data_IF_592449815333
#
_entry.id   IF_592449815333
#
_cell.length_a   1.000
_cell.length_b   1.000
_cell.length_c   1.000
_cell.angle_alpha   90.00
_cell.angle_beta   90.00
_cell.angle_gamma   90.00
#
_symmetry.space_group_name_H-M   'P 1'
#
loop_
_entity.id
_entity.type
_entity.pdbx_description
1 polymer ?
#
# COMPACT_ATOMS: atom_id res chain seq x y z
N UNK A 1 -21.14 -50.89 54.96
CA UNK A 1 -19.55 -51.14 54.53
C UNK A 1 -19.49 -51.65 53.30
N UNK A 2 -19.38 -50.64 52.41
CA UNK A 2 -18.73 -49.87 51.64
C UNK A 2 -19.18 -49.57 50.11
N UNK A 3 -20.04 -48.32 49.60
CA UNK A 3 -19.86 -47.37 48.58
C UNK A 3 -19.10 -47.62 47.33
N UNK A 4 -19.96 -47.27 46.54
CA UNK A 4 -19.34 -46.64 45.48
C UNK A 4 -18.19 -47.15 44.40
N UNK A 5 -17.79 -47.03 42.63
CA UNK A 5 -19.01 -45.98 42.10
C UNK A 5 -18.05 -46.79 40.81
N UNK A 6 -19.23 -47.22 39.71
CA UNK A 6 -19.34 -46.12 38.79
C UNK A 6 -18.04 -46.19 37.51
N UNK A 7 -19.06 -45.96 36.23
CA UNK A 7 -18.24 -45.19 35.00
C UNK A 7 -17.37 -46.71 34.13
N UNK A 8 -17.66 -46.36 32.80
CA UNK A 8 -17.41 -46.91 31.81
C UNK A 8 -16.75 -45.61 31.04
N UNK A 9 -15.82 -45.66 30.29
CA UNK A 9 -15.91 -45.22 28.70
C UNK A 9 -15.25 -46.62 27.62
N UNK A 10 -15.59 -47.05 27.10
CA UNK A 10 -14.54 -46.91 25.52
C UNK A 10 -15.27 -47.97 24.17
N UNK A 11 -15.79 -46.65 23.86
CA UNK A 11 -15.13 -46.83 21.94
C UNK A 11 -15.46 -48.13 21.70
N UNK A 12 -16.52 -48.18 20.44
CA UNK A 12 -16.25 -48.58 19.13
C UNK A 12 -18.00 -48.94 18.41
N UNK A 13 -18.01 -48.09 17.25
CA UNK A 13 -19.32 -48.76 16.27
C UNK A 13 -19.35 -47.51 15.43
N UNK A 14 -19.27 -47.27 14.43
CA UNK A 14 -20.06 -46.68 12.98
C UNK A 14 -20.08 -45.06 12.93
N UNK A 15 -19.68 -44.93 11.75
CA UNK A 15 -20.48 -43.62 11.04
C UNK A 15 -19.91 -43.06 10.36
N UNK A 16 -20.19 -43.54 8.43
CA UNK A 16 -19.83 -42.55 7.68
C UNK A 16 -20.53 -41.55 7.38
N UNK A 17 -19.47 -40.29 7.16
CA UNK A 17 -19.58 -39.18 6.27
C UNK A 17 -18.74 -39.24 4.59
N UNK A 18 -19.13 -39.50 3.91
CA UNK A 18 -19.51 -38.66 2.81
C UNK A 18 -18.42 -36.94 2.46
N UNK A 19 -17.46 -37.51 1.47
CA UNK A 19 -17.23 -36.39 0.70
C UNK A 19 -17.82 -35.76 -0.17
N UNK A 20 -18.64 -34.09 0.20
CA UNK A 20 -19.22 -33.22 -0.65
C UNK A 20 -18.37 -32.08 -1.07
N UNK A 21 -17.40 -32.45 -2.12
CA UNK A 21 -17.07 -31.54 -2.75
C UNK A 21 -17.66 -30.50 -4.05
N UNK A 22 -18.03 -29.31 -4.09
CA UNK A 22 -18.32 -29.12 -5.24
C UNK A 22 -19.76 -28.95 -6.27
N UNK A 23 -20.42 -27.59 -5.70
CA UNK A 23 -21.05 -26.90 -6.87
C UNK A 23 -21.68 -25.53 -6.59
N UNK A 24 -20.37 -24.68 -6.98
CA UNK A 24 -20.53 -23.36 -7.00
C UNK A 24 -21.69 -23.04 -8.35
N UNK A 25 -22.39 -22.44 -7.86
CA UNK A 25 -22.95 -21.13 -9.23
C UNK A 25 -23.65 -20.08 -8.48
N UNK A 26 -23.35 -19.02 -7.75
CA UNK A 26 -23.71 -17.81 -7.75
C UNK A 26 -24.20 -17.53 -9.30
N UNK A 27 -25.44 -17.84 -9.78
CA UNK A 27 -26.21 -16.84 -10.98
C UNK A 27 -26.34 -15.47 -10.57
N UNK A 28 -24.95 -14.59 -10.68
CA UNK A 28 -25.39 -12.98 -10.50
C UNK A 28 -26.03 -12.51 -11.32
N UNK A 29 -27.59 -12.21 -11.67
CA UNK A 29 -27.88 -11.79 -12.75
C UNK A 29 -27.70 -10.10 -12.60
N UNK A 30 -26.61 -9.55 -13.07
CA UNK A 30 -26.48 -7.93 -13.71
C UNK A 30 -27.96 -7.40 -14.39
N UNK A 31 -28.51 -6.47 -14.19
CA UNK A 31 -29.24 -6.15 -15.11
C UNK A 31 -28.53 -5.01 -15.94
N UNK A 32 -29.20 -5.26 -17.27
CA UNK A 32 -28.63 -4.73 -18.82
C UNK A 32 -28.94 -3.08 -18.44
N UNK A 33 -27.36 -2.53 -18.00
CA UNK A 33 -27.84 -0.89 -17.98
C UNK A 33 -27.42 -0.67 -19.38
N UNK A 34 -28.68 -0.14 -20.29
CA UNK A 34 -28.94 0.44 -21.32
C UNK A 34 -27.60 1.73 -20.98
N UNK A 35 -26.71 1.89 -22.20
CA UNK A 35 -25.99 3.15 -22.45
C UNK A 35 -26.70 4.51 -22.44
N UNK A 36 -25.93 5.69 -21.83
CA UNK A 36 -26.45 6.66 -21.85
C UNK A 36 -24.94 7.07 -21.56
N UNK A 37 -24.47 7.21 -23.06
CA UNK A 37 -23.64 8.13 -23.56
C UNK A 37 -23.59 9.94 -22.65
N UNK A 38 -22.91 9.98 -22.29
CA UNK A 38 -22.36 11.24 -21.52
C UNK A 38 -21.49 11.70 -21.17
N UNK A 39 -19.84 12.21 -21.59
CA UNK A 39 -19.11 12.74 -21.09
C UNK A 39 -18.47 12.08 -19.86
N UNK A 40 -16.96 11.37 -21.05
CA UNK A 40 -15.83 11.57 -20.23
C UNK A 40 -14.76 11.87 -21.40
N UNK A 41 -14.39 13.56 -21.79
CA UNK A 41 -13.40 13.58 -22.44
C UNK A 41 -12.08 13.50 -21.98
N UNK A 42 -11.28 12.03 -22.29
CA UNK A 42 -10.27 11.57 -22.06
C UNK A 42 -9.40 12.57 -22.38
N UNK A 43 -9.00 13.79 -21.69
CA UNK A 43 -7.74 14.42 -21.10
C UNK A 43 -6.64 13.50 -21.77
N UNK A 44 -5.85 13.59 -23.11
CA UNK A 44 -4.76 12.97 -23.21
C UNK A 44 -3.27 13.52 -22.69
N UNK A 45 -3.25 12.58 -21.25
CA UNK A 45 -2.79 13.28 -20.19
C UNK A 45 -1.11 13.03 -21.02
N UNK A 46 -0.26 14.42 -20.50
CA UNK A 46 0.77 14.07 -21.42
C UNK A 46 1.84 13.65 -20.45
N UNK A 47 2.67 12.42 -21.09
CA UNK A 47 3.38 11.62 -20.65
C UNK A 47 4.67 12.21 -20.08
N UNK A 48 4.72 13.81 -19.88
CA UNK A 48 5.76 14.47 -19.22
C UNK A 48 5.65 14.48 -17.64
N UNK A 49 3.99 14.31 -17.53
CA UNK A 49 2.80 14.84 -16.38
C UNK A 49 2.83 13.62 -15.54
N UNK A 50 3.05 12.32 -16.21
CA UNK A 50 2.68 11.29 -15.47
C UNK A 50 3.77 10.38 -14.72
N UNK A 51 4.70 10.70 -14.82
CA UNK A 51 6.37 10.47 -14.17
C UNK A 51 5.83 10.55 -12.54
N UNK A 52 5.71 11.48 -11.78
CA UNK A 52 5.97 11.74 -10.44
C UNK A 52 4.39 11.64 -9.73
N UNK A 53 2.94 10.69 -10.27
CA UNK A 53 2.28 10.77 -9.17
C UNK A 53 1.43 9.47 -10.05
N UNK A 54 1.35 9.36 -11.30
CA UNK A 54 0.60 8.32 -11.91
C UNK A 54 0.09 7.13 -11.16
N UNK A 55 -1.54 7.60 -11.18
CA UNK A 55 -2.08 6.32 -10.32
C UNK A 55 -2.29 5.26 -10.89
N UNK A 56 -0.66 4.10 -10.63
CA UNK A 56 -1.11 2.98 -11.15
C UNK A 56 -2.29 2.17 -10.69
N UNK A 57 -2.76 1.44 -11.50
CA UNK A 57 -4.26 0.88 -11.14
C UNK A 57 -3.42 -0.36 -9.96
N UNK A 58 -2.36 -0.75 -9.53
CA UNK A 58 -1.69 -1.60 -8.46
C UNK A 58 -2.07 -0.54 -6.93
N UNK A 59 -1.51 0.65 -7.25
CA UNK A 59 -1.62 1.68 -6.28
C UNK A 59 -3.42 2.28 -5.80
N UNK A 60 -3.85 2.36 -6.73
CA UNK A 60 -5.23 2.45 -6.79
C UNK A 60 -6.13 1.50 -6.01
N UNK A 61 -6.31 0.11 -5.79
CA UNK A 61 -6.39 -0.99 -4.98
C UNK A 61 -5.54 -0.74 -3.97
N UNK A 62 -4.39 -0.80 -3.65
CA UNK A 62 -3.44 -1.01 -2.86
C UNK A 62 -3.84 -0.23 -1.33
N UNK A 63 -4.53 1.11 -1.89
CA UNK A 63 -4.79 2.22 -1.31
C UNK A 63 -6.33 1.97 -1.07
N UNK A 64 -7.12 1.71 -1.87
CA UNK A 64 -9.16 1.26 -1.25
C UNK A 64 -8.30 -0.11 -0.01
N UNK A 65 -7.82 -1.09 -0.34
CA UNK A 65 -7.48 -2.01 0.81
C UNK A 65 -6.88 -1.40 1.98
N UNK A 66 -6.37 -0.58 1.80
CA UNK A 66 -5.33 -0.06 3.14
C UNK A 66 -6.18 1.04 3.92
N UNK A 67 -7.11 1.88 3.53
CA UNK A 67 -8.49 2.48 4.06
C UNK A 67 -8.90 1.08 4.87
N UNK A 68 -9.31 0.36 4.41
CA UNK A 68 -10.38 -1.18 5.26
C UNK A 68 -9.66 -1.48 5.79
N UNK A 69 -8.43 -1.79 6.37
CA UNK A 69 -7.57 -2.44 6.96
C UNK A 69 -6.76 -1.57 8.16
N UNK A 70 -6.93 -0.14 8.09
CA UNK A 70 -6.04 0.42 9.08
C UNK A 70 -4.80 0.57 8.58
N UNK A 71 -4.31 0.73 7.56
CA UNK A 71 -2.89 0.76 6.69
C UNK A 71 -2.56 1.77 6.46
N UNK A 72 -0.83 1.66 5.32
CA UNK A 72 -1.16 2.75 4.36
C UNK A 72 -0.08 1.75 3.48
N UNK A 73 -0.15 2.53 2.05
CA UNK A 73 0.94 2.40 1.33
C UNK A 73 2.17 2.77 1.12
N UNK A 74 3.09 1.79 1.17
CA UNK A 74 4.93 2.35 0.43
C UNK A 74 5.06 1.20 -0.49
N UNK A 75 5.27 2.49 -1.40
CA UNK A 75 5.40 2.94 -3.04
C UNK A 75 7.30 2.97 -2.71
N UNK A 76 7.90 1.85 -3.33
CA UNK A 76 9.45 2.01 -3.51
C UNK A 76 9.79 2.31 -5.11
N UNK A 77 10.14 3.04 -5.46
CA UNK A 77 10.81 3.10 -6.65
C UNK A 77 11.98 2.18 -7.15
N UNK A 78 11.99 1.30 -8.29
CA UNK A 78 13.14 0.51 -8.67
C UNK A 78 12.96 -0.28 -7.77
N UNK A 79 12.31 -0.80 -6.87
CA UNK A 79 12.02 -2.01 -6.19
C UNK A 79 11.27 -2.83 -6.83
N UNK A 80 11.77 -4.72 -6.76
CA UNK A 80 11.44 -5.90 -6.78
C UNK A 80 9.93 -6.19 -6.73
N UNK A 81 9.15 -5.46 -5.43
CA UNK A 81 8.08 -5.45 -4.66
C UNK A 81 7.95 -3.91 -4.02
N UNK A 82 7.85 -3.26 -5.58
CA UNK A 82 7.30 -1.76 -5.27
C UNK A 82 6.07 -1.14 -4.06
N UNK A 83 5.23 -1.96 -3.93
CA UNK A 83 3.94 -1.67 -3.66
C UNK A 83 3.43 -2.64 -2.26
N UNK A 84 3.78 -2.13 -0.74
CA UNK A 84 3.67 -3.21 -0.26
C UNK A 84 2.63 -2.07 1.30
N UNK A 85 1.58 -2.86 1.36
CA UNK A 85 0.58 -2.33 3.00
C UNK A 85 1.29 -2.70 3.60
N UNK A 86 1.21 -1.39 4.48
CA UNK A 86 1.98 -1.76 5.94
C UNK A 86 0.59 -1.09 6.74
N UNK A 87 0.31 -1.74 8.11
CA UNK A 87 -0.55 -1.97 8.85
C UNK A 87 0.02 -1.04 9.58
N UNK A 88 -0.99 0.22 10.61
CA UNK A 88 -0.88 1.04 11.43
C UNK A 88 -0.90 0.50 12.85
N UNK A 89 -0.61 1.28 13.90
CA UNK A 89 -0.81 0.35 15.33
C UNK A 89 -2.58 0.87 15.48
N UNK A 90 -3.07 0.37 16.41
CA UNK A 90 -3.92 -0.10 16.63
C UNK A 90 -4.71 1.79 17.55
N UNK A 91 -5.55 1.76 17.54
CA UNK A 91 -6.29 3.56 18.23
C UNK A 91 -5.00 3.97 19.15
N UNK A 92 -4.30 5.15 19.02
CA UNK A 92 -3.60 5.79 20.13
C UNK A 92 -2.69 6.44 19.83
N UNK A 93 -1.76 5.61 19.10
CA UNK A 93 -0.80 5.39 18.58
C UNK A 93 -0.73 6.46 17.01
N UNK A 94 -0.12 7.00 16.86
CA UNK A 94 0.22 7.47 15.52
C UNK A 94 2.15 7.42 14.93
N UNK A 95 1.59 7.06 13.78
CA UNK A 95 2.98 6.58 13.09
C UNK A 95 3.54 8.14 12.48
N UNK A 96 4.63 8.42 12.34
CA UNK A 96 5.33 9.29 11.41
C UNK A 96 5.63 8.41 10.66
N UNK A 97 6.45 9.77 9.65
CA UNK A 97 7.26 9.19 7.93
C UNK A 97 8.29 8.51 8.72
N UNK A 98 8.86 9.55 9.81
CA UNK A 98 10.26 9.03 9.97
C UNK A 98 10.74 7.97 10.51
N UNK A 99 9.58 7.46 11.48
CA UNK A 99 8.94 6.11 12.12
C UNK A 99 8.80 5.26 11.07
N UNK A 100 8.18 5.28 10.16
CA UNK A 100 8.28 4.28 8.67
C UNK A 100 9.18 3.99 7.63
N UNK A 101 10.13 4.93 7.48
CA UNK A 101 11.20 5.22 6.56
C UNK A 101 12.29 4.08 7.34
N UNK A 102 12.61 3.85 8.69
CA UNK A 102 13.22 3.55 9.56
C UNK A 102 13.06 2.09 9.59
N UNK A 103 11.49 1.87 9.97
CA UNK A 103 11.08 0.37 10.60
C UNK A 103 11.03 0.07 9.13
N UNK A 104 10.09 -0.13 8.23
CA UNK A 104 10.52 -0.27 6.69
C UNK A 104 11.53 -0.92 6.05
N UNK A 105 12.77 -0.48 6.84
CA UNK A 105 14.41 -0.82 6.05
C UNK A 105 14.71 -0.02 4.87
N UNK A 106 14.01 0.99 4.40
CA UNK A 106 13.49 1.42 3.09
C UNK A 106 15.01 3.11 2.84
N UNK A 107 15.64 2.91 4.35
CA UNK A 107 16.58 3.84 4.37
C UNK A 107 18.18 3.04 4.20
N UNK A 108 17.74 1.73 5.33
CA UNK A 108 19.01 1.11 4.87
C UNK A 108 18.99 0.25 3.93
N UNK A 109 18.32 0.27 2.88
CA UNK A 109 18.51 -0.26 1.37
C UNK A 109 19.15 0.32 0.27
N UNK A 110 18.13 1.39 0.63
CA UNK A 110 18.64 2.67 -0.57
C UNK A 110 20.03 3.57 -0.34
N UNK A 111 19.91 4.04 1.04
CA UNK A 111 20.73 5.01 1.55
C UNK A 111 19.61 6.56 1.27
N UNK A 112 20.08 7.13 0.48
CA UNK A 112 19.44 8.95 0.27
C UNK A 112 18.40 8.35 -0.45
N UNK A 113 17.15 9.17 0.02
CA UNK A 113 15.98 8.87 -0.76
C UNK A 113 15.23 10.47 -0.78
N UNK A 114 14.25 10.78 -1.74
CA UNK A 114 13.67 11.45 -1.52
C UNK A 114 12.27 10.77 -1.30
N UNK A 115 11.10 11.73 -0.68
CA UNK A 115 9.69 11.33 -0.35
C UNK A 115 8.70 11.94 -0.24
N UNK A 116 8.06 11.54 -0.93
CA UNK A 116 6.14 12.71 -0.83
C UNK A 116 5.41 11.58 -0.30
N UNK A 117 4.29 12.27 0.15
CA UNK A 117 3.12 11.55 1.02
C UNK A 117 2.03 12.21 0.46
N UNK A 118 1.36 11.10 -0.21
CA UNK A 118 0.33 11.18 -0.86
C UNK A 118 -1.46 10.93 0.08
N UNK A 119 -2.26 12.04 0.29
CA UNK A 119 -2.96 11.56 1.69
C UNK A 119 -4.60 11.49 0.64
N UNK A 120 -4.98 10.91 0.78
CA UNK A 120 -6.11 10.13 -0.22
C UNK A 120 -7.39 11.47 1.06
N UNK A 121 -7.85 11.97 0.07
CA UNK A 121 -8.60 13.16 -0.20
C UNK A 121 -10.10 13.00 -0.79
N UNK A 122 -11.13 12.65 -0.44
CA UNK A 122 -12.19 12.55 -1.57
C UNK A 122 -12.79 13.51 -2.26
N UNK A 123 -13.09 14.05 -3.56
CA UNK A 123 -13.47 13.17 -4.39
C UNK A 123 -11.77 12.81 -5.54
N UNK A 124 -11.21 13.04 -4.78
CA UNK A 124 -9.00 13.29 -6.02
C UNK A 124 -8.83 11.90 -5.72
N UNK A 125 -8.72 11.16 -7.06
CA UNK A 125 -8.60 9.53 -7.09
C UNK A 125 -6.62 9.47 -6.56
N UNK A 126 -5.74 11.04 -6.68
CA UNK A 126 -4.72 11.01 -6.96
C UNK A 126 -4.09 11.35 -4.94
N UNK A 127 -5.10 12.20 -4.35
CA UNK A 127 -4.87 12.69 -3.27
C UNK A 127 -4.16 14.03 -3.27
N UNK A 128 -3.87 14.33 -1.90
CA UNK A 128 -3.03 16.22 -1.80
C UNK A 128 -1.72 15.53 -1.58
N UNK A 129 -1.00 15.91 -2.32
CA UNK A 129 0.68 15.52 -2.26
C UNK A 129 1.20 16.41 -1.21
N UNK A 130 2.00 16.18 -0.54
CA UNK A 130 2.48 16.48 0.73
C UNK A 130 4.17 16.02 0.71
N UNK A 131 4.92 16.52 -0.18
CA UNK A 131 6.12 17.02 -0.11
C UNK A 131 6.94 16.38 1.19
N UNK A 132 8.06 15.58 1.25
CA UNK A 132 8.77 15.42 2.75
C UNK A 132 9.68 15.92 3.01
N UNK A 133 10.83 16.93 3.36
CA UNK A 133 11.92 17.21 3.45
C UNK A 133 12.56 16.20 4.21
N UNK A 134 13.72 16.14 3.34
CA UNK A 134 15.32 15.62 4.26
C UNK A 134 15.96 16.30 4.51
N UNK A 135 16.92 16.29 5.77
CA UNK A 135 17.88 16.59 6.07
C UNK A 135 18.93 17.02 4.66
N UNK A 136 20.14 17.25 5.06
CA UNK A 136 21.47 17.80 3.81
C UNK A 136 22.01 16.08 3.19
N UNK A 137 21.57 15.41 4.15
CA UNK A 137 22.41 13.90 3.42
C UNK A 137 21.47 12.98 3.02
N UNK A 138 19.81 13.53 2.94
CA UNK A 138 18.87 12.79 2.64
C UNK A 138 18.36 11.40 3.17
N UNK A 139 19.17 11.21 4.56
CA UNK A 139 19.01 9.94 5.38
C UNK A 139 17.73 10.47 6.36
N UNK A 140 17.24 11.58 6.68
CA UNK A 140 16.85 11.69 7.74
C UNK A 140 15.56 12.48 7.04
N UNK A 141 14.37 12.94 7.78
CA UNK A 141 13.29 13.93 7.45
C UNK A 141 13.53 14.83 8.60
N UNK A 142 12.99 15.43 8.16
CA UNK A 142 12.91 16.91 8.73
C UNK A 142 11.43 17.04 9.99
N UNK A 143 12.05 17.64 10.38
CA UNK A 143 10.52 17.74 11.83
C UNK A 143 9.49 18.08 11.19
N UNK A 144 9.70 19.64 10.56
CA UNK A 144 8.81 20.51 10.23
C UNK A 144 7.25 20.03 8.68
N UNK A 145 7.89 18.58 7.95
CA UNK A 145 7.36 17.86 7.04
C UNK A 145 7.13 16.31 7.67
N UNK A 146 7.31 16.20 8.86
CA UNK A 146 7.29 14.56 9.44
C UNK A 146 6.14 14.16 9.67
N UNK A 147 4.88 14.29 9.03
CA UNK A 147 3.63 14.22 9.04
C UNK A 147 3.31 12.77 10.01
N UNK A 148 2.57 12.85 10.37
CA UNK A 148 1.43 12.01 11.26
C UNK A 148 0.90 11.09 9.81
N UNK A 149 1.01 10.25 10.17
CA UNK A 149 0.67 8.84 9.07
C UNK A 149 -0.91 8.51 9.67
N UNK A 150 -1.96 8.89 8.12
CA UNK A 150 -3.61 8.31 8.51
C UNK A 150 -3.85 7.02 7.24
N UNK A 151 -4.63 6.15 7.80
CA UNK A 151 -5.49 5.14 6.93
C UNK A 151 -5.38 5.43 5.70
N UNK A 152 -4.96 4.82 4.57
CA UNK A 152 -5.31 5.38 3.03
C UNK A 152 -4.10 6.11 2.78
N UNK A 153 -2.79 6.71 3.76
CA UNK A 153 -1.98 7.48 2.92
C UNK A 153 -1.05 6.66 2.00
N UNK A 154 -0.85 7.43 0.86
CA UNK A 154 0.46 6.97 0.29
C UNK A 154 1.61 7.24 0.21
N UNK A 155 2.96 6.98 0.45
CA UNK A 155 4.31 6.97 0.76
C UNK A 155 5.06 6.56 -0.74
N UNK A 156 5.20 7.64 -1.57
CA UNK A 156 5.93 7.45 -2.64
C UNK A 156 7.67 7.78 -2.13
N UNK A 157 8.51 6.71 -1.99
CA UNK A 157 10.25 6.99 -2.07
C UNK A 157 10.74 6.65 -3.07
N UNK A 158 11.86 7.30 -3.72
CA UNK A 158 12.56 6.98 -4.46
C UNK A 158 14.15 7.41 -4.26
N UNK A 159 14.93 6.89 -4.78
CA UNK A 159 16.44 7.34 -4.50
C UNK A 159 16.71 8.59 -4.92
N UNK A 160 17.34 9.09 -4.17
CA UNK A 160 17.33 10.88 -4.18
C UNK A 160 19.23 10.32 -5.14
N UNK A 161 19.09 11.27 -6.27
CA UNK A 161 19.98 11.32 -7.33
C UNK A 161 20.53 13.03 -7.42
N UNK A 162 21.67 12.56 -7.08
CA UNK A 162 22.59 14.44 -7.18
C UNK A 162 22.59 14.65 -8.40
N UNK A 163 22.24 15.90 -8.66
CA UNK A 163 21.66 16.14 -10.37
C UNK A 163 23.60 16.52 -10.97
N UNK A 164 23.88 16.72 -10.00
CA UNK A 164 25.88 16.36 -10.03
C UNK A 164 26.52 15.22 -10.65
N UNK A 165 26.19 14.08 -10.33
CA UNK A 165 26.49 12.99 -11.04
C UNK A 165 25.51 12.66 -12.09
N UNK A 166 24.53 12.62 -12.64
CA UNK A 166 23.42 12.89 -13.40
C UNK A 166 24.73 13.12 -14.58
N UNK A 167 24.86 14.65 -14.11
CA UNK A 167 25.47 15.57 -15.22
C UNK A 167 26.57 15.19 -15.74
N UNK A 168 27.44 13.93 -14.80
CA UNK A 168 28.37 13.56 -15.47
C UNK A 168 28.47 11.79 -15.83
N UNK A 169 27.27 11.40 -15.55
CA UNK A 169 27.06 10.35 -16.57
C UNK A 169 26.60 10.79 -17.82
N UNK A 170 25.92 11.33 -17.69
CA UNK A 170 25.31 12.11 -19.08
C UNK A 170 26.28 12.72 -20.10
N UNK A 171 27.36 13.41 -19.49
CA UNK A 171 28.80 14.07 -20.28
C UNK A 171 29.52 12.79 -20.71
N UNK A 172 29.71 11.49 -19.62
CA UNK A 172 29.98 10.50 -19.98
C UNK A 172 29.69 9.30 -21.60
N UNK A 173 28.36 9.62 -21.21
CA UNK A 173 27.74 8.43 -22.36
C UNK A 173 27.22 9.48 -23.36
N UNK A 174 27.53 10.54 -23.61
CA UNK A 174 27.85 11.30 -24.89
C UNK A 174 26.44 11.96 -25.06
N UNK A 175 25.59 12.12 -24.38
CA UNK A 175 24.14 13.16 -24.24
C UNK A 175 24.81 14.46 -24.07
#
# INVERSE_FOLDING_TARGET
MTKYKDIQPAITVLGAVICVMLTGCTGLRLPKFAGSDQGSEYVGVDPSVLSDGAVNEKNYYAVRQALKQNAIVLNVQGDSDPVRILPLPSEGESVLVSDLLRQSGVLKSIGAVDVVVFRHLPPSPTGLRLPVRMNGSHEEVRPETDYALRPGDRIQVSRYTNDMVQSLLSKAMGL
#
